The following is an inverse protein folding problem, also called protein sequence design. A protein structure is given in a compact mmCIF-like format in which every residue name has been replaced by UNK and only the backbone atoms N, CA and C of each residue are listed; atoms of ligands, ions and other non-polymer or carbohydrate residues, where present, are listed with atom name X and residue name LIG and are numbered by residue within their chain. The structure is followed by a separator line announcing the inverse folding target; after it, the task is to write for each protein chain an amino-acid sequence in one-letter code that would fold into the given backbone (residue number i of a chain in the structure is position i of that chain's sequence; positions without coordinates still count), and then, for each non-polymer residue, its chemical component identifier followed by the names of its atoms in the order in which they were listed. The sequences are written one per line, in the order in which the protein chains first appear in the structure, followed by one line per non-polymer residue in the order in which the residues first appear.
data_IF_737803302594
#
_entry.id   IF_737803302594
#
_cell.length_a   1.000
_cell.length_b   1.000
_cell.length_c   1.000
_cell.angle_alpha   90.00
_cell.angle_beta   90.00
_cell.angle_gamma   90.00
#
_symmetry.space_group_name_H-M   'P 1'
#
loop_
_entity.id
_entity.type
_entity.pdbx_description
1 polymer ?
#
# COMPACT_ATOMS: atom_id res chain seq x y z
N UNK A 1 -11.15 12.00 -6.65
CA UNK A 1 -9.53 11.54 -6.69
C UNK A 1 -8.95 11.49 -7.64
N UNK A 2 -9.04 11.26 -8.86
CA UNK A 2 -7.88 10.88 -9.57
C UNK A 2 -7.11 12.20 -10.39
N UNK A 3 -7.66 13.68 -10.32
CA UNK A 3 -6.93 14.74 -10.23
C UNK A 3 -6.12 15.01 -9.28
N UNK A 4 -5.71 14.41 -8.11
CA UNK A 4 -4.74 14.43 -6.78
C UNK A 4 -3.87 13.64 -6.86
N UNK A 5 -4.08 12.22 -7.36
CA UNK A 5 -3.04 11.35 -7.92
C UNK A 5 -1.83 11.44 -8.68
N UNK A 6 -0.96 12.32 -8.92
CA UNK A 6 -0.34 12.87 -9.81
C UNK A 6 1.22 12.06 -9.51
N UNK A 7 1.56 11.44 -8.92
CA UNK A 7 2.78 10.09 -8.98
C UNK A 7 2.05 8.66 -8.51
N UNK A 8 3.19 8.00 -9.54
CA UNK A 8 3.14 6.45 -9.54
C UNK A 8 3.92 5.75 -8.40
N UNK A 9 3.17 4.50 -8.22
CA UNK A 9 3.26 3.54 -6.85
C UNK A 9 3.65 2.24 -7.65
N UNK A 10 4.53 1.53 -7.30
CA UNK A 10 4.49 0.14 -7.73
C UNK A 10 3.64 -0.57 -6.49
N UNK A 11 3.15 -0.83 -6.89
CA UNK A 11 2.16 -2.11 -6.06
C UNK A 11 2.48 -3.65 -6.19
N UNK A 12 2.79 -4.25 -5.10
CA UNK A 12 2.50 -6.12 -4.71
C UNK A 12 1.17 -6.22 -4.49
N UNK A 13 0.63 -6.93 -4.73
CA UNK A 13 -0.39 -7.22 -4.10
C UNK A 13 -0.26 -8.99 -4.13
N UNK A 14 -1.74 -9.26 -3.00
CA UNK A 14 -1.69 -10.78 -3.03
C UNK A 14 -0.28 -11.47 -2.05
N UNK A 15 -0.58 -11.17 -0.76
CA UNK A 15 0.45 -11.45 0.20
C UNK A 15 0.06 -12.93 0.36
N UNK A 16 0.54 -14.25 -0.15
CA UNK A 16 0.20 -15.46 0.27
C UNK A 16 1.43 -16.11 1.07
N UNK A 17 1.10 -16.88 2.13
CA UNK A 17 2.20 -17.35 3.28
C UNK A 17 2.83 -18.98 2.25
N UNK A 18 4.23 -18.85 1.86
CA UNK A 18 4.67 -20.00 1.42
C UNK A 18 4.83 -21.19 2.06
N UNK A 19 4.58 -20.88 3.56
CA UNK A 19 4.59 -22.24 4.30
C UNK A 19 6.04 -22.51 5.00
N UNK A 20 7.27 -21.97 4.75
CA UNK A 20 8.26 -21.37 5.37
C UNK A 20 8.58 -20.28 6.24
N UNK A 21 7.12 -19.48 6.49
CA UNK A 21 7.61 -18.00 7.06
C UNK A 21 7.41 -16.89 6.08
N UNK A 22 7.78 -17.14 4.94
CA UNK A 22 8.11 -15.74 3.73
C UNK A 22 6.49 -15.73 3.23
N UNK A 23 6.45 -14.75 2.84
CA UNK A 23 5.10 -13.97 2.23
C UNK A 23 5.51 -13.66 0.66
N UNK A 24 4.31 -14.45 -0.27
CA UNK A 24 4.87 -14.16 -2.10
C UNK A 24 4.03 -13.55 -2.19
N UNK A 25 4.28 -12.57 -3.10
CA UNK A 25 3.63 -11.12 -4.17
C UNK A 25 3.11 -11.64 -5.36
N UNK A 26 2.28 -11.14 -6.02
CA UNK A 26 1.87 -10.77 -7.24
C UNK A 26 2.85 -10.23 -8.16
N UNK A 27 2.94 -10.08 -9.10
CA UNK A 27 3.80 -9.60 -10.25
C UNK A 27 3.80 -7.93 -9.64
N UNK A 28 4.56 -6.72 -9.68
CA UNK A 28 4.68 -5.65 -9.29
C UNK A 28 3.66 -4.95 -10.87
N UNK A 29 2.86 -3.92 -9.84
CA UNK A 29 1.76 -2.89 -11.04
C UNK A 29 1.71 -1.15 -10.63
N UNK A 30 2.49 -1.20 -11.87
CA UNK A 30 2.15 0.54 -11.34
C UNK A 30 0.39 0.99 -11.34
N UNK A 31 0.23 1.88 -10.12
CA UNK A 31 -0.85 2.68 -10.14
C UNK A 31 -0.62 3.53 -10.17
N UNK A 32 -1.53 4.79 -9.84
CA UNK A 32 -1.26 5.87 -9.58
C UNK A 32 -1.94 6.14 -8.06
N UNK A 33 -1.13 7.22 -7.17
CA UNK A 33 -1.06 7.30 -6.05
C UNK A 33 -1.40 8.95 -5.83
N UNK A 34 -1.33 9.31 -4.29
CA UNK A 34 -0.82 10.53 -3.66
C UNK A 34 -0.07 10.06 -2.63
N UNK A 35 1.06 10.03 -2.68
CA UNK A 35 1.72 9.69 -1.68
C UNK A 35 1.95 11.23 -0.37
N UNK A 36 1.53 10.90 0.63
CA UNK A 36 1.80 11.80 1.91
C UNK A 36 2.78 11.31 3.01
N UNK A 37 3.89 11.81 3.03
CA UNK A 37 5.00 11.26 4.57
C UNK A 37 4.29 12.29 5.43
N UNK A 38 3.67 11.23 6.49
CA UNK A 38 2.87 11.48 7.48
C UNK A 38 2.90 10.50 8.78
N UNK A 39 3.69 10.71 9.84
CA UNK A 39 3.91 9.85 10.87
C UNK A 39 2.59 9.82 11.81
N UNK A 40 2.03 8.48 12.05
CA UNK A 40 0.58 8.94 13.02
C UNK A 40 0.05 7.56 13.19
N UNK A 41 -0.24 7.89 14.63
CA UNK A 41 -0.65 6.29 15.76
C UNK A 41 -2.11 6.05 14.96
N UNK A 42 -1.97 5.03 14.54
CA UNK A 42 -3.49 4.50 13.98
C UNK A 42 -4.00 3.49 15.33
N UNK A 43 -4.89 3.97 15.98
CA UNK A 43 -5.34 2.93 17.14
C UNK A 43 -6.75 1.63 16.51
N UNK A 44 -6.52 1.01 16.29
CA UNK A 44 -7.32 0.04 15.71
C UNK A 44 -7.74 -0.75 16.51
N UNK A 45 -9.46 -1.05 16.67
CA UNK A 45 -9.67 -1.97 17.40
C UNK A 45 -9.47 -3.30 17.24
N UNK A 46 -9.12 -4.08 17.52
CA UNK A 46 -9.09 -5.69 17.04
C UNK A 46 -10.29 -6.32 16.97
N UNK A 47 -10.27 -7.09 16.86
CA UNK A 47 -11.19 -8.42 17.42
C UNK A 47 -11.61 -8.56 18.48
N UNK A 48 -10.36 -8.77 19.17
CA UNK A 48 -10.14 -9.19 20.66
C UNK A 48 -9.86 -8.31 21.48
N UNK A 49 -10.91 -7.15 21.19
CA UNK A 49 -11.24 -5.95 21.99
C UNK A 49 -9.75 -5.24 22.82
N UNK A 50 -8.25 -5.26 21.88
CA UNK A 50 -7.02 -4.73 22.65
C UNK A 50 -7.29 -4.24 21.55
N UNK A 51 -7.17 -2.72 21.85
CA UNK A 51 -6.66 -1.84 20.89
C UNK A 51 -5.20 -1.87 20.54
N UNK A 52 -4.92 -1.94 19.09
CA UNK A 52 -3.61 -2.24 18.43
C UNK A 52 -3.46 -0.80 17.89
N UNK A 53 -2.10 -0.50 18.70
CA UNK A 53 -1.88 0.83 17.87
C UNK A 53 -0.87 0.30 16.84
N UNK A 54 -1.22 0.90 15.29
CA UNK A 54 -0.39 0.75 14.24
C UNK A 54 0.42 2.36 14.07
N UNK A 55 1.80 2.23 14.23
CA UNK A 55 2.97 2.84 13.88
C UNK A 55 2.58 3.56 12.55
N UNK A 56 1.82 4.12 11.52
CA UNK A 56 2.13 4.67 10.47
C UNK A 56 3.12 5.93 9.56
N UNK A 57 3.75 5.77 8.79
CA UNK A 57 5.08 6.47 8.40
C UNK A 57 4.42 7.18 7.11
N UNK A 58 3.77 6.88 6.25
CA UNK A 58 3.10 8.01 5.08
C UNK A 58 1.71 6.94 4.93
N UNK A 59 0.68 7.98 4.71
CA UNK A 59 -0.46 7.80 3.86
C UNK A 59 -0.66 7.88 2.51
N UNK A 60 -1.63 7.11 1.82
CA UNK A 60 -1.24 6.99 0.39
C UNK A 60 -2.51 6.99 -0.02
N UNK A 61 -2.94 7.69 -0.70
CA UNK A 61 -4.45 7.51 -1.36
C UNK A 61 -4.00 7.19 -2.48
N UNK A 62 -4.88 5.59 -3.38
CA UNK A 62 -4.68 5.09 -4.43
C UNK A 62 -6.20 5.17 -5.28
N UNK A 63 -6.21 4.57 -6.30
CA UNK A 63 -7.00 4.66 -6.98
C UNK A 63 -7.74 3.21 -7.56
N UNK A 64 -7.11 2.39 -6.95
CA UNK A 64 -7.97 0.74 -7.01
C UNK A 64 -7.74 0.23 -5.40
N UNK A 65 -8.44 -0.54 -5.35
CA UNK A 65 -8.46 -1.80 -4.04
C UNK A 65 -6.86 -2.10 -3.71
N UNK A 66 -6.77 -2.00 -2.60
CA UNK A 66 -5.18 -2.84 -2.35
C UNK A 66 -5.29 -3.37 -1.14
N UNK A 67 -4.23 -4.65 -0.91
CA UNK A 67 -4.77 -5.75 -0.29
C UNK A 67 -3.12 -5.17 1.06
N UNK A 68 -3.83 -5.48 2.32
CA UNK A 68 -3.12 -5.59 3.54
C UNK A 68 -1.92 -6.53 3.27
N UNK A 69 -0.75 -6.37 4.19
CA UNK A 69 0.01 -6.61 4.39
C UNK A 69 0.80 -6.77 2.78
N UNK A 70 0.13 -6.28 1.73
CA UNK A 70 1.35 -6.08 0.35
C UNK A 70 2.29 -4.94 0.86
N UNK A 71 2.64 -4.43 -0.59
CA UNK A 71 3.70 -3.74 -0.33
C UNK A 71 3.28 -2.40 -1.52
N UNK A 72 4.16 -0.89 -0.97
CA UNK A 72 4.49 0.30 -2.17
C UNK A 72 5.44 0.57 -1.87
N UNK A 73 6.05 1.08 -3.26
CA UNK A 73 7.26 1.88 -3.57
C UNK A 73 6.81 3.16 -4.38
N UNK A 74 7.28 4.09 -4.31
CA UNK A 74 6.76 5.16 -4.48
C UNK A 74 7.78 5.36 -5.84
N UNK A 75 7.45 5.33 -7.25
CA UNK A 75 8.62 5.24 -8.38
C UNK A 75 7.47 4.13 -9.63
N UNK A 76 8.82 4.12 -10.39
CA UNK A 76 7.97 3.68 -11.46
C UNK A 76 8.95 2.13 -12.12
N UNK A 77 8.38 1.37 -12.81
CA UNK A 77 9.45 0.08 -13.22
C UNK A 77 9.72 0.93 -14.57
N UNK A 78 9.81 1.46 -15.13
CA UNK A 78 10.43 1.72 -16.35
C UNK A 78 11.62 2.80 -16.59
N UNK A 79 11.63 3.12 -15.10
CA UNK A 79 12.55 4.44 -15.17
C UNK A 79 14.17 4.04 -14.62
N UNK A 80 14.95 5.05 -14.76
CA UNK A 80 16.54 4.68 -14.19
C UNK A 80 16.51 4.07 -12.52
N UNK A 81 15.37 4.00 -12.02
CA UNK A 81 15.03 3.26 -10.06
C UNK A 81 14.28 2.10 -10.80
N UNK A 82 14.17 1.75 -11.69
CA UNK A 82 13.88 -0.12 -12.10
C UNK A 82 14.43 -0.84 -11.19
N UNK A 83 13.72 -1.64 -10.38
CA UNK A 83 13.71 -2.83 -9.63
C UNK A 83 14.57 -3.87 -10.30
N UNK A 84 15.43 -4.45 -9.84
CA UNK A 84 16.10 -5.81 -10.34
C UNK A 84 15.40 -6.53 -10.30
N UNK A 85 15.59 -7.87 -11.52
CA UNK A 85 14.71 -8.63 -11.12
C UNK A 85 14.86 -9.87 -9.38
N UNK A 86 15.20 -9.27 -8.37
CA UNK A 86 15.51 -9.80 -7.23
C UNK A 86 14.27 -9.18 -6.50
N UNK A 87 14.11 -7.71 -6.59
CA UNK A 87 13.25 -6.81 -6.17
C UNK A 87 11.97 -6.67 -6.73
N UNK A 88 12.39 -7.16 -7.77
CA UNK A 88 10.00 -7.56 -8.57
C UNK A 88 10.14 -8.66 -7.23
N UNK A 89 10.72 -9.38 -7.53
CA UNK A 89 10.24 -10.71 -6.76
C UNK A 89 10.09 -11.11 -5.58
N UNK A 90 10.67 -10.32 -4.92
CA UNK A 90 10.74 -9.79 -3.15
C UNK A 90 10.58 -8.03 -2.99
N UNK A 91 9.63 -7.75 -2.77
CA UNK A 91 9.44 -6.26 -2.41
C UNK A 91 10.05 -5.79 -0.83
N UNK A 92 10.40 -6.89 -0.27
CA UNK A 92 11.07 -6.60 1.17
C UNK A 92 12.22 -6.10 0.62
N UNK A 93 13.14 -6.42 0.24
CA UNK A 93 14.45 -6.35 -0.24
C UNK A 93 14.89 -4.88 -0.97
N UNK A 94 13.43 -4.24 -1.41
CA UNK A 94 13.74 -2.68 -2.19
C UNK A 94 13.61 -1.57 -0.81
N UNK A 95 14.56 -1.11 -1.16
CA UNK A 95 15.01 -0.12 -0.16
C UNK A 95 13.63 1.14 -0.69
N UNK A 96 12.66 1.86 0.91
CA UNK A 96 11.91 2.29 0.51
C UNK A 96 10.59 1.99 -0.25
N UNK A 97 10.55 0.60 -0.26
CA UNK A 97 9.36 -0.34 -0.33
C UNK A 97 8.62 -0.06 1.53
N UNK A 98 7.33 -0.06 1.10
CA UNK A 98 6.68 0.36 2.42
C UNK A 98 5.76 -0.91 2.44
N UNK A 99 5.15 -1.62 3.62
CA UNK A 99 4.21 -2.63 3.72
C UNK A 99 2.59 -2.25 4.54
N UNK A 100 2.01 -2.48 3.28
CA UNK A 100 0.47 -1.70 3.72
C UNK A 100 0.50 -2.61 4.92
N UNK A 101 -0.28 -1.57 6.53
CA UNK A 101 -0.78 -2.09 7.68
C UNK A 101 -1.88 -1.91 7.59
N UNK A 102 -2.46 -1.05 6.98
CA UNK A 102 -4.36 -0.99 6.95
C UNK A 102 -4.51 -0.65 5.53
N UNK A 103 -5.71 -0.83 5.06
CA UNK A 103 -6.51 -0.03 4.03
C UNK A 103 -7.99 0.26 4.18
N UNK A 104 -8.00 1.34 3.85
CA UNK A 104 -9.57 1.97 4.45
C UNK A 104 -10.51 2.25 3.01
N UNK A 105 -11.63 1.67 3.02
CA UNK A 105 -12.16 2.22 1.72
C UNK A 105 -13.52 2.61 2.46
N UNK A 106 -14.07 4.45 1.97
CA UNK A 106 -14.75 5.02 2.94
C UNK A 106 -15.49 5.48 1.42
N UNK A 107 -16.94 5.05 1.44
CA UNK A 107 -17.89 5.82 0.32
C UNK A 107 -17.99 7.08 0.70
N UNK A 108 -17.66 8.10 -0.27
CA UNK A 108 -18.37 9.44 -0.41
C UNK A 108 -19.66 9.99 0.04
N UNK A 109 -19.87 10.11 0.97
CA UNK A 109 -21.58 10.80 1.08
C UNK A 109 -22.32 11.99 0.41
N UNK A 110 -21.68 11.99 -0.54
CA UNK A 110 -21.99 13.17 -1.70
C UNK A 110 -22.68 12.16 -3.09
N UNK A 111 -21.62 11.29 -3.45
CA UNK A 111 -21.93 10.61 -4.73
C UNK A 111 -21.23 9.13 -4.25
N UNK A 112 -22.37 8.37 -4.90
CA UNK A 112 -23.01 7.20 -4.53
C UNK A 112 -22.17 5.96 -5.23
N UNK A 113 -21.27 6.36 -6.21
CA UNK A 113 -20.25 5.60 -6.83
C UNK A 113 -18.92 5.95 -6.50
N UNK A 114 -18.44 6.91 -5.83
CA UNK A 114 -16.93 7.70 -5.31
C UNK A 114 -16.58 7.09 -4.33
N UNK A 115 -15.48 6.21 -3.86
CA UNK A 115 -14.84 5.84 -3.27
C UNK A 115 -13.46 6.25 -2.87
N UNK A 116 -13.31 6.98 -1.37
CA UNK A 116 -12.17 7.48 -1.32
C UNK A 116 -11.26 6.23 -0.39
N UNK A 117 -10.00 5.95 -0.92
CA UNK A 117 -9.46 4.59 -0.87
C UNK A 117 -8.05 5.34 -0.20
N UNK A 118 -7.58 4.77 1.06
CA UNK A 118 -6.38 5.08 1.81
C UNK A 118 -5.66 3.97 2.35
N UNK A 119 -4.20 3.73 2.03
CA UNK A 119 -3.48 2.80 2.37
C UNK A 119 -2.23 3.37 3.20
N UNK A 120 -2.40 3.14 4.60
CA UNK A 120 -1.80 3.37 5.68
C UNK A 120 -0.03 2.56 5.67
N UNK A 121 1.21 3.18 6.00
CA UNK A 121 2.24 2.12 5.29
C UNK A 121 3.20 2.61 6.54
#
# INVERSE_FOLDING_TARGET
MSRLCNQTAVYWGNPQDDGYGTMTYDDPVEIKCRWQEHREVISVVGDDRKDRELVSKAQVWVVQDVDEEGYLYLGTLDSTDALSSAEEADPAVVDKAYKIRLFEKTPELRHSIKYIRKAYL
#
